data_IF_241052352033
#
_entry.id   IF_241052352033
#
_cell.length_a   1.000
_cell.length_b   1.000
_cell.length_c   1.000
_cell.angle_alpha   90.00
_cell.angle_beta   90.00
_cell.angle_gamma   90.00
#
_symmetry.space_group_name_H-M   'P 1'
#
loop_
_entity.id
_entity.type
_entity.pdbx_description
1 polymer ?
#
# COMPACT_ATOMS: atom_id res chain seq x y z
N UNK A 1 2.88 4.22 -3.48
CA UNK A 1 3.22 2.44 -3.14
C UNK A 1 2.81 2.07 -2.64
N UNK A 2 1.89 2.07 -1.95
CA UNK A 2 0.40 1.06 -0.63
C UNK A 2 -0.47 0.76 -1.89
N UNK A 3 -1.54 1.89 -2.62
CA UNK A 3 -2.08 1.49 -3.70
C UNK A 3 -2.18 0.16 -4.33
N UNK A 4 -0.72 0.71 -4.97
CA UNK A 4 -0.38 -0.81 -6.00
C UNK A 4 -0.09 -1.77 -5.41
N UNK A 5 -0.26 -2.21 -3.98
CA UNK A 5 0.22 -2.98 -3.04
C UNK A 5 -0.75 -3.61 -2.68
N UNK A 6 -1.65 -2.98 -2.44
CA UNK A 6 -3.45 -3.18 -2.21
C UNK A 6 -4.34 -3.75 -3.42
N UNK A 7 -4.19 -2.62 -4.40
CA UNK A 7 -4.20 -3.66 -6.24
C UNK A 7 -3.80 -5.08 -5.66
N UNK A 8 -2.35 -5.13 -5.91
CA UNK A 8 -1.82 -7.01 -6.75
C UNK A 8 -1.88 -7.64 -5.41
N UNK A 9 -2.14 -6.98 -4.12
CA UNK A 9 -2.78 -8.37 -3.21
C UNK A 9 -4.13 -8.59 -3.79
N UNK A 10 -5.02 -7.96 -3.69
CA UNK A 10 -6.00 -8.15 -3.66
C UNK A 10 -6.41 -9.03 -5.33
N UNK A 11 -5.56 -9.07 -6.27
CA UNK A 11 -5.71 -9.23 -7.48
C UNK A 11 -5.19 -10.58 -7.18
N UNK A 12 -3.91 -10.95 -6.32
CA UNK A 12 -3.31 -12.07 -6.05
C UNK A 12 -4.01 -12.71 -5.22
N UNK A 13 -4.81 -12.59 -4.03
CA UNK A 13 -6.00 -12.95 -3.10
C UNK A 13 -7.05 -13.87 -3.75
N UNK A 14 -7.29 -13.30 -4.70
CA UNK A 14 -8.42 -13.75 -6.15
C UNK A 14 -7.88 -14.74 -7.25
N UNK A 15 -7.25 -14.87 -6.94
CA UNK A 15 -6.34 -16.16 -7.46
C UNK A 15 -6.12 -15.48 -9.11
N UNK A 16 -5.74 -14.92 -9.68
CA UNK A 16 -5.10 -13.89 -10.83
C UNK A 16 -3.59 -14.30 -11.05
N UNK A 17 -3.18 -15.11 -12.14
CA UNK A 17 -2.55 -15.59 -12.56
C UNK A 17 -1.24 -14.14 -12.71
N UNK A 18 0.22 -14.21 -12.43
CA UNK A 18 0.99 -12.96 -12.26
C UNK A 18 1.05 -12.24 -13.79
N UNK A 19 0.76 -12.84 -14.71
CA UNK A 19 0.66 -12.32 -16.11
C UNK A 19 -0.50 -11.79 -16.06
N UNK A 20 -1.72 -11.74 -15.40
CA UNK A 20 -2.41 -10.82 -16.03
C UNK A 20 -2.67 -9.95 -14.71
N UNK A 21 -2.33 -10.01 -14.01
CA UNK A 21 -2.17 -9.11 -12.57
C UNK A 21 -2.25 -7.67 -13.34
N UNK A 22 -0.74 -7.81 -14.21
CA UNK A 22 -0.39 -6.42 -14.94
C UNK A 22 -1.86 -5.76 -15.59
N UNK A 23 -2.63 -6.42 -16.55
CA UNK A 23 -3.23 -6.42 -17.15
C UNK A 23 -4.48 -5.95 -16.32
N UNK A 24 -4.91 -6.40 -15.76
CA UNK A 24 -6.38 -6.41 -15.03
C UNK A 24 -6.08 -5.49 -13.65
N UNK A 25 -4.26 -4.71 -13.35
CA UNK A 25 -4.47 -3.98 -12.70
C UNK A 25 -4.10 -2.65 -13.17
N UNK A 26 -3.79 -2.36 -14.58
CA UNK A 26 -3.55 -1.31 -15.29
C UNK A 26 -2.13 -0.69 -14.93
N UNK A 27 -1.60 -1.75 -14.27
CA UNK A 27 -0.38 -1.26 -14.05
C UNK A 27 1.14 -1.33 -15.08
N UNK A 28 1.83 -0.58 -14.79
CA UNK A 28 2.94 -1.38 -15.67
C UNK A 28 3.78 -2.62 -15.13
N UNK A 29 4.49 -3.52 -16.27
CA UNK A 29 4.71 -4.76 -15.41
C UNK A 29 5.95 -4.73 -14.57
N UNK A 30 6.90 -3.43 -14.86
CA UNK A 30 8.09 -3.19 -13.75
C UNK A 30 6.87 -2.85 -12.44
N UNK A 31 6.32 -2.51 -12.19
CA UNK A 31 5.73 -1.85 -11.34
C UNK A 31 5.21 -3.10 -10.42
N UNK A 32 4.37 -4.01 -10.97
CA UNK A 32 3.65 -4.84 -10.53
C UNK A 32 4.92 -5.85 -10.08
N UNK A 33 6.31 -6.14 -10.88
CA UNK A 33 7.15 -6.87 -10.50
C UNK A 33 8.17 -6.69 -9.30
N UNK A 34 7.89 -5.72 -8.92
CA UNK A 34 9.03 -4.68 -7.68
C UNK A 34 7.86 -4.75 -6.77
N UNK A 35 6.43 -4.80 -6.73
CA UNK A 35 6.08 -4.59 -5.68
C UNK A 35 5.40 -6.17 -5.54
N UNK A 36 5.27 -7.07 -6.47
CA UNK A 36 4.96 -8.48 -6.36
C UNK A 36 5.23 -9.37 -4.72
N UNK A 37 6.67 -9.33 -4.98
CA UNK A 37 7.92 -10.16 -3.43
C UNK A 37 7.23 -9.07 -2.21
N UNK A 38 6.63 -7.91 -2.38
CA UNK A 38 6.86 -7.11 -1.44
C UNK A 38 5.33 -7.40 -1.00
N UNK A 39 4.18 -7.46 -1.91
CA UNK A 39 3.08 -7.93 -1.51
C UNK A 39 2.70 -9.59 -0.61
N UNK A 40 3.79 -10.54 -0.94
CA UNK A 40 3.49 -11.65 -0.19
C UNK A 40 3.91 -11.66 1.10
N UNK A 41 4.55 -10.41 1.14
CA UNK A 41 4.99 -10.83 3.20
C UNK A 41 3.72 -9.53 3.79
N UNK A 42 3.11 -9.32 3.00
CA UNK A 42 1.79 -8.39 4.24
C UNK A 42 0.48 -9.33 3.88
N UNK A 43 -0.10 -9.56 4.67
CA UNK A 43 -1.67 -9.50 4.21
C UNK A 43 -2.55 -8.56 3.82
N UNK A 44 -3.67 -8.91 3.01
CA UNK A 44 -4.70 -7.46 2.73
C UNK A 44 -5.10 -6.80 4.32
N UNK A 45 -5.09 -7.65 5.06
CA UNK A 45 -5.98 -6.85 6.50
C UNK A 45 -4.64 -5.92 6.98
N UNK A 46 -3.40 -6.06 6.48
CA UNK A 46 -2.44 -5.13 7.20
C UNK A 46 -2.16 -4.43 6.08
N UNK A 47 -2.22 -4.34 5.13
CA UNK A 47 -2.26 -3.31 4.03
C UNK A 47 -3.22 -2.24 4.07
N UNK A 48 -5.02 -2.92 4.69
CA UNK A 48 -5.56 -1.64 4.82
C UNK A 48 -5.51 -1.50 6.35
N UNK A 49 -5.07 -1.76 6.83
CA UNK A 49 -4.73 -1.45 8.38
C UNK A 49 -3.33 0.14 7.88
N UNK A 50 -2.62 -0.44 7.63
CA UNK A 50 -1.15 0.58 7.23
C UNK A 50 -2.06 1.96 6.31
N UNK A 51 -2.78 1.57 5.26
CA UNK A 51 -3.54 2.58 4.27
C UNK A 51 -4.33 3.78 4.98
N UNK A 52 -5.46 3.02 5.92
CA UNK A 52 -6.13 3.88 6.97
C UNK A 52 -5.04 5.00 7.79
N UNK A 53 -3.91 4.51 8.55
CA UNK A 53 -2.58 4.89 9.30
C UNK A 53 -2.86 6.36 8.33
N UNK A 54 -1.83 5.28 7.18
CA UNK A 54 -1.49 6.90 6.83
C UNK A 54 -2.66 7.88 5.78
N UNK A 55 -3.73 7.53 6.18
CA UNK A 55 -4.72 8.30 5.63
C UNK A 55 -5.13 9.28 6.69
N UNK A 56 -5.08 8.45 7.42
CA UNK A 56 -5.39 9.49 9.02
C UNK A 56 -4.32 10.55 9.26
N UNK A 57 -2.85 10.16 8.98
CA UNK A 57 -1.80 10.78 9.65
C UNK A 57 -1.77 12.13 8.48
N UNK A 58 -2.09 11.74 7.19
CA UNK A 58 -2.27 12.83 6.34
C UNK A 58 -3.48 14.06 6.42
N UNK A 59 -4.59 13.20 6.47
CA UNK A 59 -6.07 14.15 7.65
C UNK A 59 -5.20 15.04 8.59
N UNK A 60 -4.20 14.47 9.53
CA UNK A 60 -4.35 15.44 10.73
C UNK A 60 -2.48 16.50 10.47
N UNK A 61 -1.90 16.03 9.37
CA UNK A 61 -1.22 17.18 8.40
C UNK A 61 -1.77 18.26 8.01
N UNK A 62 -2.67 17.42 7.03
CA UNK A 62 -3.16 18.70 6.21
C UNK A 62 -4.80 19.28 7.10
N UNK A 63 -4.49 19.41 8.35
CA UNK A 63 -5.55 20.10 9.08
C UNK A 63 -4.60 21.06 10.31
N UNK A 64 -3.24 20.81 10.17
CA UNK A 64 -2.14 21.05 11.31
C UNK A 64 -2.74 20.88 12.41
N UNK A 65 -3.34 19.80 12.76
CA UNK A 65 -3.01 18.86 14.07
C UNK A 65 -1.66 18.38 14.68
N UNK A 66 -1.21 17.73 13.65
CA UNK A 66 0.27 17.08 13.81
C UNK A 66 1.37 17.74 12.62
N UNK A 67 2.40 17.95 13.14
CA UNK A 67 3.73 18.82 12.72
C UNK A 67 3.70 17.70 11.18
N UNK A 68 4.14 17.73 10.34
CA UNK A 68 5.12 16.92 9.11
C UNK A 68 5.51 15.86 9.37
N UNK A 69 7.07 16.31 10.28
CA UNK A 69 7.94 15.83 10.52
C UNK A 69 7.94 14.80 11.66
N UNK A 70 6.86 14.96 12.89
CA UNK A 70 6.12 14.11 13.90
C UNK A 70 5.48 13.12 13.47
N UNK A 71 4.79 13.39 12.32
CA UNK A 71 3.70 12.91 11.74
C UNK A 71 4.53 11.36 10.81
N UNK A 72 5.57 12.11 10.24
CA UNK A 72 6.42 10.95 9.53
C UNK A 72 7.31 9.86 10.29
N UNK A 73 7.70 10.43 11.54
CA UNK A 73 8.10 9.48 12.09
C UNK A 73 7.60 8.66 12.77
N UNK A 74 6.01 8.72 13.67
CA UNK A 74 5.20 8.09 13.80
C UNK A 74 4.86 7.00 12.89
N UNK A 75 4.72 7.71 11.28
CA UNK A 75 4.57 6.48 10.52
C UNK A 75 5.57 5.55 10.46
N UNK A 76 6.82 6.05 10.45
CA UNK A 76 8.57 4.97 10.40
C UNK A 76 8.55 4.50 11.23
N UNK A 77 7.79 4.29 12.57
CA UNK A 77 8.26 3.77 13.61
C UNK A 77 7.34 2.50 14.15
N UNK A 78 5.93 2.53 13.07
CA UNK A 78 5.19 2.00 13.31
C UNK A 78 5.05 0.26 11.91
N UNK A 79 6.26 0.55 10.91
CA UNK A 79 6.18 -0.32 9.81
C UNK A 79 6.96 -1.21 9.98
#
# INVERSE_FOLDING_TARGET
QFRSLLVIKELTEKGSPYGDIAKKSGLHPFVVKKNYDICRQFSLSQLKKIYQKIFLIDSNIKTGRVDPETALDLLVSEI
#
